data_IF_202707952731
#
_entry.id   IF_202707952731
#
_cell.length_a   1.000
_cell.length_b   1.000
_cell.length_c   1.000
_cell.angle_alpha   90.00
_cell.angle_beta   90.00
_cell.angle_gamma   90.00
#
_symmetry.space_group_name_H-M   'P 1'
#
loop_
_entity.id
_entity.type
_entity.pdbx_description
1 polymer ?
#
# COMPACT_ATOMS: atom_id res chain seq x y z
N UNK A 1 28.66 46.47 -13.90
CA UNK A 1 27.83 45.21 -12.57
C UNK A 1 26.48 44.73 -12.89
N UNK A 2 26.03 44.39 -13.61
CA UNK A 2 24.62 43.88 -13.98
C UNK A 2 24.56 42.11 -14.64
N UNK A 3 25.44 41.82 -14.79
CA UNK A 3 26.08 40.34 -15.29
C UNK A 3 25.98 39.44 -14.40
N UNK A 4 26.53 39.98 -13.28
CA UNK A 4 26.81 38.93 -12.20
C UNK A 4 25.31 38.06 -11.59
N UNK A 5 24.28 39.08 -11.47
CA UNK A 5 22.78 38.67 -11.22
C UNK A 5 21.93 38.56 -11.86
N UNK A 6 22.70 38.13 -13.32
CA UNK A 6 21.69 37.24 -14.25
C UNK A 6 21.98 36.00 -14.73
N UNK A 7 23.11 35.95 -13.79
CA UNK A 7 23.99 34.36 -14.17
C UNK A 7 23.46 34.24 -12.52
N UNK A 8 23.11 34.67 -11.24
CA UNK A 8 22.96 33.43 -10.56
C UNK A 8 21.30 33.20 -10.57
N UNK A 9 20.52 34.40 -11.14
CA UNK A 9 19.20 33.76 -11.61
C UNK A 9 19.20 32.70 -12.66
N UNK A 10 19.56 32.55 -13.31
CA UNK A 10 19.85 31.79 -13.98
C UNK A 10 20.25 29.95 -13.67
N UNK A 11 20.99 30.46 -12.45
CA UNK A 11 21.65 28.91 -11.91
C UNK A 11 20.34 28.56 -10.45
N UNK A 12 19.56 29.11 -10.37
CA UNK A 12 18.05 29.19 -9.40
C UNK A 12 17.01 28.52 -10.25
N UNK A 13 17.30 28.78 -11.64
CA UNK A 13 16.23 28.04 -12.63
C UNK A 13 16.42 26.68 -12.68
N UNK A 14 17.54 26.38 -12.76
CA UNK A 14 18.03 24.86 -13.27
C UNK A 14 18.39 23.92 -12.19
N UNK A 15 17.72 24.33 -10.82
CA UNK A 15 17.16 23.08 -9.98
C UNK A 15 15.81 22.79 -9.55
N UNK A 16 15.12 22.50 -10.58
CA UNK A 16 14.16 22.35 -10.83
C UNK A 16 13.84 20.85 -10.48
N UNK A 17 13.51 20.15 -9.50
CA UNK A 17 13.35 18.93 -9.13
C UNK A 17 13.20 17.91 -10.25
N UNK A 18 13.81 17.03 -10.63
CA UNK A 18 13.10 15.93 -11.47
C UNK A 18 12.44 15.29 -10.66
N UNK A 19 10.87 15.41 -10.96
CA UNK A 19 9.51 14.90 -10.20
C UNK A 19 9.55 13.28 -11.06
N UNK A 20 9.78 12.13 -10.29
CA UNK A 20 9.57 10.94 -11.16
C UNK A 20 8.51 10.92 -11.48
N UNK A 21 8.09 10.70 -12.98
CA UNK A 21 7.01 10.08 -13.61
C UNK A 21 6.28 8.94 -13.05
N UNK A 22 5.36 9.14 -12.02
CA UNK A 22 4.17 8.21 -11.59
C UNK A 22 3.15 7.73 -12.52
N UNK A 23 2.89 7.01 -13.22
CA UNK A 23 1.75 6.66 -13.93
C UNK A 23 0.77 6.66 -12.92
N UNK A 24 0.02 7.66 -13.70
CA UNK A 24 -2.09 7.76 -12.91
C UNK A 24 -2.66 7.11 -13.31
N UNK A 25 -3.64 6.79 -12.37
CA UNK A 25 -5.06 6.04 -12.43
C UNK A 25 -5.62 7.73 -12.76
N UNK A 26 -6.84 7.82 -12.85
CA UNK A 26 -7.40 8.99 -13.43
C UNK A 26 -8.21 9.10 -11.92
N UNK A 27 -8.26 10.18 -10.95
CA UNK A 27 -9.02 10.21 -9.87
C UNK A 27 -8.52 9.94 -8.54
N UNK A 28 -7.57 9.20 -8.35
CA UNK A 28 -7.09 9.01 -7.13
C UNK A 28 -5.56 9.75 -6.81
N UNK A 29 -5.06 10.57 -5.91
CA UNK A 29 -4.35 10.77 -5.63
C UNK A 29 -2.89 10.23 -5.34
N UNK A 30 -1.70 9.75 -5.66
CA UNK A 30 -0.90 8.87 -5.01
C UNK A 30 -0.76 9.16 -3.72
N UNK A 31 -0.50 8.12 -2.53
CA UNK A 31 0.33 8.39 -1.65
C UNK A 31 1.80 8.64 -1.90
N UNK A 32 1.95 9.63 -1.04
CA UNK A 32 3.43 10.27 -0.91
C UNK A 32 4.37 9.33 -0.12
N UNK A 33 5.17 8.50 -1.05
CA UNK A 33 5.84 7.96 -1.04
C UNK A 33 7.74 7.83 -1.11
N UNK A 34 8.03 7.25 0.03
CA UNK A 34 10.22 7.77 0.08
C UNK A 34 10.14 6.21 -0.12
N UNK A 35 11.17 5.98 -0.30
CA UNK A 35 12.15 4.36 -0.35
C UNK A 35 13.43 4.59 -0.27
N UNK A 36 14.06 3.27 0.88
CA UNK A 36 15.14 3.16 1.17
C UNK A 36 15.58 2.06 1.12
N UNK A 37 16.79 1.29 0.38
CA UNK A 37 16.93 0.02 0.40
C UNK A 37 15.75 -0.89 -0.23
N UNK A 38 14.94 -1.74 1.08
CA UNK A 38 14.28 -2.64 1.14
C UNK A 38 13.13 -1.99 1.99
N UNK A 39 12.96 -0.95 2.51
CA UNK A 39 11.68 -0.25 2.80
C UNK A 39 11.14 0.68 1.95
N UNK A 40 10.02 0.61 1.85
CA UNK A 40 9.02 1.23 1.16
C UNK A 40 8.16 2.43 2.65
N UNK A 41 8.17 3.16 2.75
CA UNK A 41 6.75 4.42 3.68
C UNK A 41 6.36 4.93 2.68
N UNK A 42 4.86 4.97 3.37
CA UNK A 42 4.11 5.54 2.22
C UNK A 42 3.49 6.52 3.19
N UNK A 43 2.43 7.43 2.67
CA UNK A 43 1.51 8.77 3.47
C UNK A 43 0.78 9.05 2.51
N UNK A 44 -0.96 9.12 3.21
CA UNK A 44 -1.64 9.35 2.33
C UNK A 44 -2.19 10.86 3.04
N UNK A 45 -2.72 11.83 2.34
CA UNK A 45 -3.44 13.18 2.81
C UNK A 45 -4.49 12.70 3.69
N UNK A 46 -5.30 11.68 4.19
CA UNK A 46 -6.12 11.39 4.94
C UNK A 46 -5.21 11.14 6.74
N UNK A 47 -4.23 10.97 6.53
CA UNK A 47 -3.43 10.72 7.56
C UNK A 47 -3.42 8.92 7.60
N UNK A 48 -3.57 8.33 7.07
CA UNK A 48 -2.99 6.81 6.65
C UNK A 48 -1.38 6.72 6.35
N UNK A 49 -1.00 5.99 7.18
CA UNK A 49 0.13 5.29 6.49
C UNK A 49 0.91 4.61 6.67
N UNK A 50 1.59 3.95 5.84
CA UNK A 50 2.48 2.27 5.88
C UNK A 50 3.57 2.33 5.54
N UNK A 51 4.22 1.15 6.32
CA UNK A 51 5.81 0.99 5.77
C UNK A 51 5.34 -0.74 5.21
N UNK A 52 6.11 -0.56 4.27
CA UNK A 52 6.60 -2.13 3.65
C UNK A 52 8.35 -2.10 3.74
N UNK A 53 8.81 -3.26 4.53
CA UNK A 53 10.08 -3.89 4.21
C UNK A 53 10.10 -5.04 3.72
N UNK A 54 10.84 -5.40 2.87
CA UNK A 54 11.05 -6.52 2.30
C UNK A 54 12.40 -7.32 2.13
N UNK A 55 12.58 -8.60 2.68
CA UNK A 55 13.64 -9.30 2.61
C UNK A 55 13.40 -10.82 2.11
N UNK A 56 14.28 -11.47 0.81
CA UNK A 56 13.67 -12.49 0.91
C UNK A 56 12.19 -13.18 0.24
N UNK A 57 12.00 -14.06 0.73
CA UNK A 57 9.96 -14.59 0.36
C UNK A 57 9.53 -13.50 1.81
N UNK A 58 10.20 -12.90 2.58
CA UNK A 58 9.18 -12.23 3.85
C UNK A 58 9.18 -10.88 3.22
N UNK A 59 7.99 -10.52 3.76
CA UNK A 59 7.52 -9.00 3.26
C UNK A 59 6.63 -8.35 4.79
N UNK A 60 7.24 -7.46 5.50
CA UNK A 60 6.52 -6.99 6.86
C UNK A 60 5.66 -5.41 6.29
N UNK A 61 4.89 -5.74 6.47
CA UNK A 61 3.62 -4.70 6.56
C UNK A 61 3.98 -3.84 8.04
N UNK A 62 3.46 -2.92 8.19
CA UNK A 62 3.20 -1.98 8.99
C UNK A 62 2.53 -0.72 8.87
N UNK A 63 1.27 -0.24 9.62
CA UNK A 63 0.80 1.11 9.54
C UNK A 63 0.00 1.58 10.28
N UNK A 64 -0.95 2.47 9.86
CA UNK A 64 -1.76 3.23 10.70
C UNK A 64 -2.94 3.66 10.17
N UNK A 65 -4.65 3.65 10.54
CA UNK A 65 -5.46 4.21 9.79
C UNK A 65 -6.07 5.04 10.56
N UNK A 66 -6.29 6.38 10.14
CA UNK A 66 -6.65 7.09 10.55
C UNK A 66 -8.20 7.31 10.51
N UNK A 67 -8.72 6.66 10.20
CA UNK A 67 -10.26 6.38 9.73
C UNK A 67 -10.75 5.77 11.24
N UNK A 68 -10.49 4.88 11.79
CA UNK A 68 -10.49 3.58 12.64
C UNK A 68 -9.34 4.26 13.91
N UNK A 69 -8.51 4.98 13.55
CA UNK A 69 -7.40 5.22 14.46
C UNK A 69 -6.34 3.94 15.22
N UNK A 70 -6.22 2.87 14.21
CA UNK A 70 -5.98 1.77 14.81
C UNK A 70 -4.53 1.48 14.26
N UNK A 71 -3.61 1.21 14.74
CA UNK A 71 -2.29 0.44 14.62
C UNK A 71 -2.37 -0.27 14.02
N UNK A 72 -1.95 -1.34 12.72
CA UNK A 72 -1.73 -2.57 12.51
C UNK A 72 -0.31 -3.00 11.70
N UNK A 73 -0.12 -4.61 11.96
CA UNK A 73 1.13 -5.02 11.20
C UNK A 73 0.85 -6.43 10.96
N UNK A 74 1.49 -6.86 9.83
CA UNK A 74 1.56 -7.79 8.68
C UNK A 74 2.23 -8.17 8.37
N UNK A 75 2.53 -9.80 8.64
CA UNK A 75 3.48 -10.11 7.93
C UNK A 75 2.99 -11.14 6.49
N UNK A 76 3.76 -11.35 5.73
CA UNK A 76 3.56 -11.81 4.60
C UNK A 76 4.62 -13.06 3.98
N UNK A 77 4.58 -14.21 3.87
CA UNK A 77 5.65 -15.27 3.36
C UNK A 77 5.15 -15.86 2.28
N UNK A 78 6.05 -15.83 1.15
CA UNK A 78 5.49 -16.06 -0.38
C UNK A 78 6.08 -17.72 -0.26
N UNK A 79 5.33 -18.60 -0.82
CA UNK A 79 5.16 -19.87 -0.70
C UNK A 79 5.09 -20.09 -1.96
N UNK A 80 6.07 -20.13 -3.20
CA UNK A 80 6.12 -20.31 -5.10
C UNK A 80 5.59 -18.95 -5.16
N UNK A 81 4.14 -19.76 -5.89
CA UNK A 81 2.89 -18.78 -6.44
C UNK A 81 2.25 -18.32 -5.41
N UNK A 82 2.07 -19.05 -4.10
CA UNK A 82 1.03 -18.64 -3.00
C UNK A 82 2.02 -17.49 -1.67
N UNK A 83 1.19 -16.29 -1.63
CA UNK A 83 1.72 -16.20 -0.28
C UNK A 83 0.71 -16.14 0.95
N UNK A 84 0.75 -16.60 2.13
CA UNK A 84 0.01 -16.50 2.83
C UNK A 84 0.46 -15.36 3.82
N UNK A 85 -0.48 -14.73 4.46
CA UNK A 85 0.00 -13.19 5.26
C UNK A 85 -1.58 -13.61 6.65
N UNK A 86 -0.57 -13.24 7.54
CA UNK A 86 -1.70 -12.69 8.87
C UNK A 86 -0.69 -11.45 9.36
N UNK A 87 -1.96 -10.66 10.16
CA UNK A 87 -1.53 -9.50 10.82
C UNK A 87 -3.11 -9.45 12.04
N UNK A 88 -2.27 -8.16 12.40
CA UNK A 88 -2.77 -7.83 13.82
C UNK A 88 -2.64 -6.29 13.95
N UNK A 89 -4.42 -5.53 14.50
CA UNK A 89 -4.34 -4.16 14.98
C UNK A 89 -4.48 -4.15 16.25
N UNK A 90 -4.39 -3.08 16.46
CA UNK A 90 -4.28 -2.43 17.94
C UNK A 90 -5.20 -3.00 18.90
N UNK A 91 -6.11 -3.04 18.32
CA UNK A 91 -7.51 -3.28 19.10
C UNK A 91 -7.87 -5.12 19.61
N UNK A 92 -6.65 -6.06 19.35
CA UNK A 92 -6.54 -6.98 19.37
C UNK A 92 -7.33 -7.74 17.98
N UNK A 93 -7.96 -7.04 16.93
CA UNK A 93 -8.53 -7.81 16.21
C UNK A 93 -7.15 -8.73 14.92
N UNK A 94 -7.38 -9.82 14.71
CA UNK A 94 -6.08 -10.75 13.77
C UNK A 94 -7.09 -10.90 12.65
N UNK A 95 -6.39 -10.95 11.54
CA UNK A 95 -6.58 -11.60 10.30
C UNK A 95 -5.54 -12.79 10.06
N UNK A 96 -6.07 -13.27 8.89
CA UNK A 96 -5.06 -14.59 8.30
C UNK A 96 -5.63 -14.64 6.91
N UNK A 97 -4.92 -14.72 5.71
CA UNK A 97 -5.31 -15.12 4.79
C UNK A 97 -4.04 -15.74 3.97
N UNK A 98 -4.62 -15.85 2.30
CA UNK A 98 -3.93 -16.26 1.05
C UNK A 98 -3.90 -15.63 0.12
N UNK A 99 -2.94 -15.27 -0.47
CA UNK A 99 -2.80 -14.89 -1.88
C UNK A 99 -2.72 -15.46 -3.07
N UNK A 100 -3.02 -15.58 -3.95
CA UNK A 100 -2.47 -16.46 -5.48
C UNK A 100 -2.06 -15.37 -6.35
N UNK A 101 -1.23 -15.16 -6.95
CA UNK A 101 -1.07 -14.47 -8.45
C UNK A 101 -1.68 -15.59 -10.06
N UNK A 102 -2.43 -15.11 -10.15
CA UNK A 102 -2.57 -15.63 -11.62
C UNK A 102 -2.72 -14.89 -12.98
N UNK A 103 -1.36 -14.74 -13.53
CA UNK A 103 -0.93 -14.05 -14.63
C UNK A 103 -0.78 -12.84 -13.86
N UNK A 104 -1.45 -11.10 -14.48
CA UNK A 104 -1.11 -10.05 -13.92
C UNK A 104 -2.66 -9.44 -12.78
N UNK A 105 -3.37 -10.53 -12.66
CA UNK A 105 -3.96 -10.38 -11.68
C UNK A 105 -3.43 -11.38 -9.96
N UNK A 106 -3.54 -10.65 -8.87
CA UNK A 106 -3.66 -10.85 -7.56
C UNK A 106 -4.87 -11.25 -6.86
N UNK A 107 -5.40 -12.66 -6.77
CA UNK A 107 -6.57 -13.08 -5.73
C UNK A 107 -6.17 -13.28 -4.46
N UNK A 108 -6.38 -12.94 -3.25
CA UNK A 108 -6.44 -12.63 -2.06
C UNK A 108 -7.87 -13.12 -1.13
N UNK A 109 -8.02 -14.17 -0.25
CA UNK A 109 -8.91 -14.20 0.44
C UNK A 109 -8.60 -13.55 2.24
N UNK A 110 -8.89 -13.25 2.80
CA UNK A 110 -8.77 -12.60 4.05
C UNK A 110 -10.11 -13.07 4.73
N UNK A 111 -9.91 -13.75 6.24
CA UNK A 111 -10.31 -13.85 7.00
C UNK A 111 -9.94 -13.19 8.32
N UNK A 112 -10.75 -12.36 9.40
CA UNK A 112 -10.73 -11.67 10.74
C UNK A 112 -11.21 -12.31 11.77
N UNK A 113 -10.91 -12.18 12.90
CA UNK A 113 -11.44 -12.62 14.30
C UNK A 113 -12.44 -12.25 14.45
N UNK A 114 -12.84 -11.03 13.81
CA UNK A 114 -14.32 -10.44 13.90
C UNK A 114 -15.79 -11.28 13.06
N UNK A 115 -14.94 -11.96 11.88
CA UNK A 115 -16.13 -13.34 11.31
C UNK A 115 -16.12 -12.34 9.74
N UNK A 116 -15.15 -10.89 9.73
CA UNK A 116 -15.33 -10.30 8.58
C UNK A 116 -14.58 -11.43 7.64
N UNK A 117 -15.25 -12.23 5.99
CA UNK A 117 -14.15 -12.60 5.51
C UNK A 117 -14.62 -11.72 3.88
N UNK A 118 -13.58 -11.76 2.98
CA UNK A 118 -13.48 -10.86 1.79
C UNK A 118 -12.48 -11.47 0.88
N UNK A 119 -12.61 -10.99 -0.18
CA UNK A 119 -12.18 -11.89 -1.52
C UNK A 119 -11.75 -10.23 -2.09
N UNK A 120 -10.77 -9.99 -2.16
CA UNK A 120 -9.86 -8.66 -2.99
C UNK A 120 -9.38 -9.63 -4.29
N UNK A 121 -9.47 -8.98 -5.33
CA UNK A 121 -9.42 -9.34 -6.73
C UNK A 121 -8.32 -7.66 -7.08
N UNK A 122 -6.94 -7.25 -7.36
CA UNK A 122 -6.14 -6.95 -7.77
C UNK A 122 -5.52 -7.38 -9.09
N UNK A 123 -6.17 -6.48 -9.96
CA UNK A 123 -5.00 -6.20 -11.46
C UNK A 123 -4.56 -5.01 -11.30
N UNK A 124 -3.08 -5.47 -12.57
CA UNK A 124 -2.31 -4.34 -12.66
C UNK A 124 -2.81 -2.85 -13.31
N UNK A 125 -4.35 -2.84 -14.36
CA UNK A 125 -4.56 -2.30 -14.73
C UNK A 125 -6.24 -1.73 -14.28
N UNK A 126 -6.48 -2.93 -13.79
CA UNK A 126 -7.92 -2.73 -13.02
C UNK A 126 -7.97 -1.93 -11.72
N UNK A 127 -6.64 -2.05 -10.68
CA UNK A 127 -7.33 -1.70 -9.71
C UNK A 127 -7.48 -2.77 -8.85
N UNK A 128 -7.80 -2.66 -7.46
CA UNK A 128 -8.21 -3.96 -6.02
C UNK A 128 -9.79 -3.50 -6.75
N UNK A 129 -10.52 -5.06 -6.71
CA UNK A 129 -12.30 -4.57 -6.36
C UNK A 129 -12.25 -5.78 -5.47
N UNK A 130 -13.32 -5.56 -4.53
CA UNK A 130 -13.65 -6.46 -3.55
C UNK A 130 -14.46 -7.50 -4.42
N UNK A 131 -14.30 -8.87 -5.00
CA UNK A 131 -15.27 -9.83 -5.32
C UNK A 131 -16.41 -10.07 -4.57
N UNK A 132 -17.53 -10.62 -4.77
CA UNK A 132 -18.61 -11.12 -3.50
C UNK A 132 -18.20 -12.19 -2.81
N UNK A 133 -17.54 -11.53 -1.69
CA UNK A 133 -17.69 -12.36 -0.44
C UNK A 133 -18.78 -13.03 -0.07
N UNK A 134 -19.13 -14.60 0.74
CA UNK A 134 -19.88 -14.85 1.38
C UNK A 134 -20.55 -13.83 1.62
N UNK A 135 -21.86 -12.91 1.39
CA UNK A 135 -22.98 -11.83 1.68
C UNK A 135 -22.80 -11.95 3.21
N UNK A 136 -22.49 -11.35 4.51
CA UNK A 136 -23.29 -10.81 5.52
C UNK A 136 -24.46 -10.61 4.90
N UNK A 137 -25.07 -11.57 5.82
CA UNK A 137 -26.68 -11.19 5.92
C UNK A 137 -25.94 -10.47 7.56
N UNK A 138 -26.71 -9.59 7.27
CA UNK A 138 -26.99 -9.02 9.13
C UNK A 138 -27.88 -9.85 10.15
N UNK A 139 -26.79 -9.98 10.77
CA UNK A 139 -27.54 -11.08 11.78
C UNK A 139 -28.31 -9.94 12.60
N UNK A 140 -29.02 -10.75 13.15
CA UNK A 140 -30.81 -10.08 13.78
C UNK A 140 -30.44 -8.65 14.86
#
# INVERSE_FOLDING_TARGET
>A
MPSLTRLLCLACLSFAASAPAQGYLPGTRPADCAYLRNVLACMDRLGNHYSVATAGNHTWLRGYDAASGRRWAQTNTRYGRLTFFSGVASDGEIWVGLSRNIGWTSISRVSSSSGARQRLTCGRVSGCSEGPGPSRSPAP
#
